data_IF_192580217072
#
_entry.id   IF_192580217072
#
_cell.length_a   1.000
_cell.length_b   1.000
_cell.length_c   1.000
_cell.angle_alpha   90.00
_cell.angle_beta   90.00
_cell.angle_gamma   90.00
#
_symmetry.space_group_name_H-M   'P 1'
#
loop_
_entity.id
_entity.type
_entity.pdbx_description
1 polymer ?
#
# COMPACT_ATOMS: atom_id res chain seq x y z
N UNK A 1 -5.15 -0.36 -76.17
CA UNK A 1 -6.01 0.45 -75.25
C UNK A 1 -6.05 -0.39 -73.54
N UNK A 2 -4.95 0.19 -72.66
CA UNK A 2 -4.62 -0.72 -71.71
C UNK A 2 -5.45 0.37 -70.42
N UNK A 3 -6.40 -0.15 -70.03
CA UNK A 3 -7.06 0.05 -69.04
C UNK A 3 -6.46 -0.34 -67.59
N UNK A 4 -6.42 0.83 -67.38
CA UNK A 4 -5.04 0.89 -65.52
C UNK A 4 -6.41 0.84 -64.61
N UNK A 5 -6.77 -0.47 -64.06
CA UNK A 5 -7.42 -0.38 -62.78
C UNK A 5 -6.51 -0.36 -61.54
N UNK A 6 -6.90 1.05 -61.06
CA UNK A 6 -6.01 1.63 -59.60
C UNK A 6 -6.88 0.80 -58.95
N UNK A 7 -6.31 -0.04 -57.96
CA UNK A 7 -6.88 -0.79 -57.06
C UNK A 7 -6.54 -0.07 -55.88
N UNK A 8 -7.80 1.21 -55.59
CA UNK A 8 -7.98 2.08 -54.25
C UNK A 8 -7.28 0.62 -53.35
N UNK A 9 -6.54 0.75 -52.68
CA UNK A 9 -6.14 0.05 -51.09
C UNK A 9 -6.46 0.69 -50.25
N UNK A 10 -8.26 0.71 -49.83
CA UNK A 10 -8.96 1.16 -48.65
C UNK A 10 -7.77 0.59 -47.35
N UNK A 11 -6.88 1.29 -46.82
CA UNK A 11 -5.94 0.65 -45.84
C UNK A 11 -6.78 1.15 -44.82
N UNK A 12 -8.23 0.89 -44.11
CA UNK A 12 -8.60 1.14 -42.70
C UNK A 12 -7.70 0.86 -42.17
N UNK A 13 -7.05 1.82 -41.61
CA UNK A 13 -6.56 1.36 -39.96
C UNK A 13 -7.63 1.08 -38.91
N UNK A 14 -7.08 -0.05 -38.98
CA UNK A 14 -8.10 -0.62 -37.95
C UNK A 14 -7.42 0.33 -36.83
N UNK A 15 -7.92 1.42 -36.24
CA UNK A 15 -7.72 1.78 -34.25
C UNK A 15 -7.88 1.01 -33.84
N UNK A 16 -6.79 -0.07 -33.58
CA UNK A 16 -7.13 -1.24 -32.29
C UNK A 16 -7.76 -0.26 -31.26
N UNK A 17 -8.40 -0.05 -30.42
CA UNK A 17 -9.31 0.49 -29.28
C UNK A 17 -8.56 0.06 -28.14
N UNK A 18 -7.48 1.10 -27.63
CA UNK A 18 -6.73 0.38 -26.35
C UNK A 18 -7.55 -0.18 -24.91
N UNK A 19 -7.09 -1.04 -24.44
CA UNK A 19 -8.09 -1.28 -23.21
C UNK A 19 -8.17 0.08 -22.00
N UNK A 20 -9.42 -0.21 -21.27
CA UNK A 20 -9.46 1.02 -20.56
C UNK A 20 -8.01 1.03 -19.56
N UNK A 21 -7.77 2.14 -19.07
CA UNK A 21 -7.08 2.16 -17.99
C UNK A 21 -7.17 1.67 -16.85
N UNK A 22 -6.48 1.27 -15.81
CA UNK A 22 -6.54 0.39 -14.44
C UNK A 22 -7.35 1.45 -13.61
N UNK A 23 -8.22 1.08 -12.28
CA UNK A 23 -9.17 2.04 -11.74
C UNK A 23 -7.79 2.83 -10.54
N UNK A 24 -8.12 3.79 -10.33
CA UNK A 24 -7.15 4.33 -9.26
C UNK A 24 -7.63 4.54 -8.03
N UNK A 25 -6.68 4.42 -6.68
CA UNK A 25 -7.30 4.88 -5.64
C UNK A 25 -8.71 4.02 -4.88
N UNK A 26 -8.13 2.44 -5.39
CA UNK A 26 -8.67 1.43 -4.79
C UNK A 26 -8.73 1.47 -3.38
N UNK A 27 -9.58 1.88 -2.65
CA UNK A 27 -9.97 1.58 -0.97
C UNK A 27 -10.76 0.81 -0.30
N UNK A 28 -10.41 0.34 0.26
CA UNK A 28 -11.97 -0.74 1.56
C UNK A 28 -11.88 -0.02 2.61
N UNK A 29 -12.86 1.03 2.81
CA UNK A 29 -13.45 1.30 4.46
C UNK A 29 -14.69 0.47 4.80
N UNK A 30 -14.67 0.30 6.17
CA UNK A 30 -15.75 -0.14 6.57
C UNK A 30 -16.81 -1.61 5.52
N UNK A 31 -16.23 -2.55 4.77
CA UNK A 31 -16.52 -3.26 3.82
C UNK A 31 -17.34 -2.41 2.61
N UNK A 32 -16.83 -1.25 2.06
CA UNK A 32 -17.33 -0.74 1.08
C UNK A 32 -16.10 -0.25 0.30
N UNK A 33 -15.79 -1.19 -1.04
CA UNK A 33 -14.96 -0.29 -1.89
C UNK A 33 -15.09 0.15 -2.71
N UNK A 34 -13.84 1.41 -2.72
CA UNK A 34 -14.20 2.54 -3.69
C UNK A 34 -13.10 2.54 -4.35
N UNK A 35 -13.24 3.45 -5.73
CA UNK A 35 -12.42 3.83 -6.42
C UNK A 35 -12.49 4.68 -7.18
N UNK A 36 -11.09 5.04 -7.84
CA UNK A 36 -11.63 6.70 -9.33
C UNK A 36 -11.56 5.48 -10.64
N UNK A 37 -11.92 6.12 -11.32
CA UNK A 37 -11.84 5.84 -13.22
C UNK A 37 -10.25 6.60 -13.53
N UNK A 38 -9.51 5.37 -13.91
CA UNK A 38 -8.12 5.85 -14.35
C UNK A 38 -8.42 7.14 -15.15
N UNK A 39 -9.44 7.82 -16.00
CA UNK A 39 -9.43 8.92 -16.93
C UNK A 39 -10.77 9.01 -17.11
N UNK A 40 -11.08 10.44 -17.69
CA UNK A 40 -12.85 10.81 -18.11
C UNK A 40 -13.04 9.55 -19.24
N UNK A 41 -13.18 8.44 -19.09
CA UNK A 41 -13.31 8.29 -19.87
C UNK A 41 -15.06 6.88 -20.05
N UNK A 42 -15.65 7.17 -21.18
CA UNK A 42 -16.82 6.75 -21.22
C UNK A 42 -17.36 5.30 -21.46
N UNK A 43 -18.34 5.10 -20.48
CA UNK A 43 -19.14 3.71 -21.33
C UNK A 43 -17.66 2.49 -20.68
N UNK A 44 -17.11 2.61 -19.58
CA UNK A 44 -16.47 1.76 -18.60
C UNK A 44 -17.31 1.52 -17.37
N UNK A 45 -17.62 -0.26 -18.07
CA UNK A 45 -17.51 -0.99 -16.85
C UNK A 45 -16.79 -1.69 -15.39
N UNK A 46 -16.87 -1.67 -14.55
CA UNK A 46 -16.04 -2.57 -13.19
C UNK A 46 -17.20 -4.00 -13.10
N UNK A 47 -15.90 -4.91 -12.88
CA UNK A 47 -15.96 -6.58 -11.79
C UNK A 47 -15.57 -6.04 -10.55
N UNK A 48 -15.89 -6.80 -9.60
CA UNK A 48 -14.83 -6.39 -8.70
C UNK A 48 -14.90 -7.97 -8.31
N UNK A 49 -13.36 -8.42 -8.05
CA UNK A 49 -12.76 -9.33 -7.96
C UNK A 49 -12.09 -9.72 -6.33
N UNK A 50 -12.00 -11.39 -5.73
CA UNK A 50 -11.65 -10.80 -4.74
C UNK A 50 -10.74 -12.82 -4.70
N UNK A 51 -9.78 -13.05 -3.68
CA UNK A 51 -8.71 -13.74 -3.54
C UNK A 51 -9.53 -14.57 -2.28
N UNK A 52 -9.31 -15.95 -2.27
CA UNK A 52 -10.50 -16.63 -1.40
C UNK A 52 -8.78 -17.36 -0.85
N UNK A 53 -8.76 -17.44 0.51
CA UNK A 53 -7.81 -17.92 1.06
C UNK A 53 -7.83 -19.38 1.29
N UNK A 54 -8.71 -20.07 0.86
CA UNK A 54 -9.11 -20.90 0.68
C UNK A 54 -9.20 -22.18 -0.34
N UNK A 55 -9.02 -20.86 -2.02
CA UNK A 55 -8.92 -21.09 -3.08
C UNK A 55 -7.70 -20.63 -3.87
N UNK A 56 -6.80 -21.19 -4.37
CA UNK A 56 -5.59 -20.54 -5.39
C UNK A 56 -6.21 -19.51 -6.63
N UNK A 57 -7.31 -18.85 -6.33
CA UNK A 57 -8.30 -18.64 -7.51
C UNK A 57 -8.47 -16.99 -7.02
N UNK A 58 -8.62 -16.17 -8.05
CA UNK A 58 -9.73 -15.09 -8.24
C UNK A 58 -10.98 -15.73 -8.16
N UNK A 59 -12.32 -14.83 -7.63
CA UNK A 59 -13.22 -15.49 -8.05
C UNK A 59 -14.11 -14.17 -8.37
N UNK A 60 -15.30 -13.49 -9.16
CA UNK A 60 -15.97 -12.19 -9.29
C UNK A 60 -17.03 -12.28 -7.96
N UNK A 61 -16.87 -10.80 -7.91
CA UNK A 61 -17.94 -10.79 -6.64
C UNK A 61 -19.53 -10.50 -7.34
N UNK A 62 -20.37 -11.63 -7.02
CA UNK A 62 -21.72 -11.42 -7.60
C UNK A 62 -22.34 -10.46 -7.92
N UNK A 63 -22.81 -9.78 -6.89
CA UNK A 63 -23.11 -8.22 -6.85
C UNK A 63 -22.66 -6.67 -7.46
N UNK A 64 -21.05 -7.39 -7.39
CA UNK A 64 -20.34 -6.18 -8.60
C UNK A 64 -19.83 -6.36 -9.82
N UNK A 65 -20.96 -6.84 -10.78
CA UNK A 65 -20.28 -7.25 -12.03
C UNK A 65 -20.86 -6.15 -12.52
N UNK A 66 -19.83 -5.88 -13.83
CA UNK A 66 -20.32 -5.51 -14.75
C UNK A 66 -21.26 -4.16 -14.65
N UNK A 67 -20.34 -3.37 -13.06
CA UNK A 67 -21.23 -2.16 -13.08
C UNK A 67 -20.51 -0.82 -13.35
N UNK A 68 -21.42 -0.01 -13.52
CA UNK A 68 -21.14 1.59 -14.03
C UNK A 68 -20.59 2.56 -12.62
N UNK A 69 -20.78 1.68 -11.25
CA UNK A 69 -20.62 2.84 -10.21
C UNK A 69 -19.30 2.50 -9.72
N UNK A 70 -18.08 3.29 -9.10
CA UNK A 70 -17.15 3.21 -8.75
C UNK A 70 -17.26 2.67 -6.99
N UNK A 71 -17.93 1.76 -6.58
CA UNK A 71 -17.84 1.22 -5.17
C UNK A 71 -18.97 0.63 -4.91
N UNK A 72 -18.56 -0.30 -4.00
CA UNK A 72 -19.34 -1.81 -3.93
C UNK A 72 -19.12 -2.08 -2.77
N UNK A 73 -20.46 -2.62 -2.28
CA UNK A 73 -20.51 -3.52 -0.82
C UNK A 73 -19.86 -4.72 -0.98
N UNK A 74 -18.67 -5.21 0.11
CA UNK A 74 -18.42 -6.66 -0.07
C UNK A 74 -17.95 -6.86 1.50
N UNK A 75 -18.96 -6.66 2.11
CA UNK A 75 -19.32 -7.15 3.60
C UNK A 75 -19.25 -8.76 3.86
N UNK A 76 -19.51 -9.95 3.15
CA UNK A 76 -19.56 -11.02 2.91
C UNK A 76 -18.12 -11.11 3.27
N UNK A 77 -17.08 -10.69 2.68
CA UNK A 77 -15.87 -10.62 2.86
C UNK A 77 -15.20 -10.50 4.65
N UNK A 78 -15.28 -10.38 5.32
CA UNK A 78 -15.76 -10.12 6.73
C UNK A 78 -15.40 -10.92 7.66
N UNK A 79 -15.73 -12.20 7.04
CA UNK A 79 -15.33 -13.75 7.56
C UNK A 79 -13.98 -14.40 6.87
N UNK A 80 -13.70 -13.73 5.78
CA UNK A 80 -12.54 -13.98 4.91
C UNK A 80 -11.37 -13.11 5.33
N UNK A 81 -11.34 -12.11 6.20
CA UNK A 81 -11.00 -11.16 6.69
C UNK A 81 -10.40 -11.32 8.18
N UNK A 82 -10.96 -12.40 9.14
CA UNK A 82 -10.86 -13.15 10.04
C UNK A 82 -9.34 -13.75 10.21
N UNK A 83 -8.80 -13.93 8.76
CA UNK A 83 -7.19 -14.86 8.77
C UNK A 83 -6.82 -13.59 8.38
N UNK A 84 -6.70 -12.21 8.43
CA UNK A 84 -5.38 -11.66 7.89
C UNK A 84 -6.20 -10.82 6.38
N UNK A 85 -5.52 -10.00 5.32
CA UNK A 85 -5.68 -9.38 4.56
C UNK A 85 -6.23 -9.93 3.52
N UNK A 86 -7.97 -9.81 3.25
CA UNK A 86 -8.09 -10.58 2.24
C UNK A 86 -8.25 -9.39 0.99
N UNK A 87 -7.32 -10.35 0.09
CA UNK A 87 -7.11 -9.27 -1.25
C UNK A 87 -8.32 -9.48 -2.17
N UNK A 88 -8.80 -8.40 -2.75
CA UNK A 88 -9.33 -7.76 -3.32
C UNK A 88 -9.25 -6.91 -4.53
N UNK A 89 -9.77 -7.08 -5.62
CA UNK A 89 -9.25 -6.13 -7.72
C UNK A 89 -11.23 -5.63 -8.10
N UNK A 90 -9.99 -4.65 -8.41
CA UNK A 90 -11.49 -3.64 -9.49
C UNK A 90 -10.55 -3.89 -11.01
N UNK A 91 -11.42 -4.56 -11.71
CA UNK A 91 -11.12 -4.63 -12.96
C UNK A 91 -12.25 -3.40 -13.94
N UNK A 92 -11.33 -2.35 -14.92
CA UNK A 92 -12.31 -2.35 -15.37
C UNK A 92 -12.57 -2.81 -17.03
N UNK A 93 -13.78 -2.57 -17.78
CA UNK A 93 -13.72 -2.94 -19.29
C UNK A 93 -14.44 -2.25 -19.87
N UNK A 94 -14.12 -2.25 -21.35
CA UNK A 94 -14.92 -1.40 -21.98
C UNK A 94 -14.80 -2.17 -23.73
N UNK A 95 -16.31 -2.42 -24.00
CA UNK A 95 -16.18 -3.05 -25.26
C UNK A 95 -15.59 -4.57 -24.98
N UNK A 96 -15.62 -5.07 -24.26
CA UNK A 96 -14.98 -6.64 -24.30
C UNK A 96 -13.42 -6.58 -23.89
N UNK A 97 -13.06 -5.37 -24.16
CA UNK A 97 -11.35 -5.36 -23.60
C UNK A 97 -11.53 -4.92 -21.85
N UNK A 98 -10.58 -5.34 -21.27
CA UNK A 98 -10.27 -5.40 -20.11
C UNK A 98 -8.72 -4.76 -19.77
N UNK A 99 -8.85 -4.24 -18.24
CA UNK A 99 -8.12 -3.06 -17.45
C UNK A 99 -6.72 -4.38 -17.17
N UNK A 100 -5.64 -4.20 -16.54
CA UNK A 100 -5.03 -4.72 -15.45
C UNK A 100 -6.05 -4.74 -13.98
N UNK A 101 -5.58 -5.23 -13.23
CA UNK A 101 -6.74 -5.19 -12.00
C UNK A 101 -6.10 -4.91 -11.12
N UNK A 102 -6.58 -3.72 -10.72
CA UNK A 102 -6.18 -2.87 -9.71
C UNK A 102 -6.11 -3.52 -7.87
N UNK A 103 -6.00 -3.71 -7.25
CA UNK A 103 -5.98 -4.33 -6.02
C UNK A 103 -5.54 -3.50 -4.35
N UNK A 104 -6.50 -4.04 -3.98
CA UNK A 104 -6.41 -3.70 -2.52
C UNK A 104 -6.34 -4.62 -1.51
N UNK A 105 -6.08 -4.31 -0.26
CA UNK A 105 -6.26 -5.27 1.10
C UNK A 105 -7.14 -4.81 1.92
N UNK A 106 -8.06 -5.62 2.81
CA UNK A 106 -9.03 -5.13 3.84
C UNK A 106 -8.41 -4.88 4.41
N UNK A 107 -8.40 -3.62 5.18
CA UNK A 107 -8.21 -2.79 5.94
C UNK A 107 -9.27 -3.33 6.96
N UNK A 108 -9.00 -3.53 8.33
CA UNK A 108 -10.21 -3.92 9.43
C UNK A 108 -10.65 -2.81 9.80
N UNK A 109 -11.44 -1.95 8.72
CA UNK A 109 -11.98 -0.40 9.06
C UNK A 109 -11.25 0.80 9.81
N UNK A 110 -9.78 0.25 9.86
CA UNK A 110 -9.14 1.84 10.52
C UNK A 110 -8.22 2.18 9.62
N UNK A 111 -8.60 3.50 9.17
CA UNK A 111 -7.61 4.27 8.06
C UNK A 111 -6.22 4.43 8.18
N UNK A 112 -5.44 3.75 9.23
CA UNK A 112 -4.53 3.99 9.08
C UNK A 112 -3.91 2.18 8.90
N UNK A 113 -4.86 1.28 8.49
CA UNK A 113 -4.58 -0.01 8.01
C UNK A 113 -3.30 0.01 6.96
N UNK A 114 -1.85 -0.96 7.19
CA UNK A 114 -1.46 -1.72 7.94
C UNK A 114 -1.52 -1.36 9.60
N UNK A 115 -1.41 -1.59 10.33
CA UNK A 115 -0.65 -0.74 11.79
C UNK A 115 0.50 -1.17 12.03
N UNK A 116 1.27 -0.08 12.24
CA UNK A 116 3.05 0.74 12.63
C UNK A 116 2.71 1.02 13.71
N UNK A 117 3.59 0.22 14.49
CA UNK A 117 3.89 0.46 16.45
C UNK A 117 6.01 0.44 15.98
N UNK A 118 6.02 2.06 16.44
CA UNK A 118 7.33 1.96 16.63
C UNK A 118 7.78 2.10 17.68
N UNK A 119 9.18 1.06 18.15
CA UNK A 119 10.24 1.38 19.31
C UNK A 119 11.59 1.91 18.90
N UNK A 120 12.42 2.51 20.09
CA UNK A 120 13.57 2.68 19.82
C UNK A 120 14.03 2.80 20.54
N UNK A 121 15.73 2.30 20.31
CA UNK A 121 16.71 2.20 21.02
C UNK A 121 18.13 3.42 20.68
N UNK A 122 18.75 3.67 21.09
CA UNK A 122 20.36 4.26 21.23
C UNK A 122 20.98 4.20 19.75
N UNK A 123 20.41 4.69 18.66
CA UNK A 123 21.31 4.50 17.32
C UNK A 123 20.28 3.29 16.32
N UNK A 124 18.71 3.32 17.01
CA UNK A 124 18.10 1.65 15.85
C UNK A 124 16.65 2.16 16.09
N UNK A 125 15.68 2.31 15.46
CA UNK A 125 14.38 2.22 15.21
C UNK A 125 14.05 0.88 14.78
N UNK A 126 13.14 0.10 14.88
CA UNK A 126 12.69 -0.43 15.58
C UNK A 126 10.38 -0.48 14.83
N UNK A 127 10.74 -1.15 13.56
CA UNK A 127 9.04 -1.03 12.62
C UNK A 127 8.44 -2.19 13.31
N UNK A 128 7.26 -2.32 14.11
CA UNK A 128 6.81 -3.60 14.53
C UNK A 128 5.64 -3.97 13.27
N UNK A 129 5.26 -4.57 12.85
CA UNK A 129 4.47 -4.79 12.10
C UNK A 129 3.97 -5.95 12.67
N UNK A 130 2.16 -5.72 12.44
CA UNK A 130 1.17 -6.41 12.78
C UNK A 130 1.37 -7.81 12.44
N UNK A 131 1.57 -8.79 13.81
CA UNK A 131 0.96 -10.28 13.24
C UNK A 131 -0.33 -9.98 13.09
N UNK A 132 -1.43 -9.98 13.48
CA UNK A 132 -2.51 -9.78 13.27
C UNK A 132 -3.41 -9.95 11.84
N UNK A 133 -2.45 -9.43 10.99
CA UNK A 133 -2.84 -9.71 9.69
C UNK A 133 -2.64 -11.22 10.03
N UNK A 134 -3.69 -12.11 10.19
CA UNK A 134 -3.45 -13.42 10.24
C UNK A 134 -3.57 -14.19 9.14
N UNK A 135 -2.70 -14.04 8.02
CA UNK A 135 -1.76 -13.98 6.91
C UNK A 135 -0.89 -15.59 7.15
N UNK A 136 -1.59 -16.15 6.99
CA UNK A 136 -0.95 -18.05 7.05
C UNK A 136 -0.18 -17.71 6.02
N UNK A 137 1.34 -16.84 5.77
CA UNK A 137 2.47 -17.41 4.82
C UNK A 137 2.75 -18.66 4.28
N UNK A 138 2.14 -19.98 4.17
CA UNK A 138 2.12 -20.77 3.70
C UNK A 138 1.64 -20.75 2.56
N UNK A 139 1.99 -19.52 1.40
CA UNK A 139 1.33 -19.85 -0.20
C UNK A 139 1.35 -18.38 -0.41
N UNK A 140 1.23 -17.45 -0.02
CA UNK A 140 0.90 -16.21 0.19
C UNK A 140 2.10 -14.80 -0.52
N UNK A 141 2.07 -14.62 -1.29
CA UNK A 141 3.52 -13.94 -1.41
C UNK A 141 2.95 -12.44 -0.77
N UNK A 142 2.76 -11.89 0.22
CA UNK A 142 2.09 -10.99 1.25
C UNK A 142 2.90 -10.15 1.95
N UNK A 143 3.83 -8.86 1.28
CA UNK A 143 4.79 -8.80 3.03
C UNK A 143 3.81 -7.28 2.93
N UNK A 144 4.88 -6.40 4.01
CA UNK A 144 4.37 -5.00 3.93
C UNK A 144 6.46 -4.57 3.56
N UNK A 145 5.84 -3.42 2.82
CA UNK A 145 6.67 -2.84 1.97
C UNK A 145 7.34 -1.81 3.56
N UNK A 146 8.21 -0.94 3.67
CA UNK A 146 8.47 -0.26 4.89
C UNK A 146 8.66 1.03 3.67
N UNK A 147 8.26 2.31 4.51
CA UNK A 147 8.59 3.33 3.70
C UNK A 147 9.17 4.09 4.87
N UNK A 148 10.41 4.70 5.13
CA UNK A 148 11.49 5.45 6.16
C UNK A 148 12.03 6.40 5.51
N UNK A 149 11.91 7.65 6.78
CA UNK A 149 12.60 8.97 6.43
C UNK A 149 13.08 9.69 8.07
N UNK A 150 13.73 10.98 7.96
CA UNK A 150 13.54 11.69 9.00
C UNK A 150 12.29 12.53 8.53
N UNK A 151 11.66 12.67 10.34
CA UNK A 151 10.69 14.10 10.42
C UNK A 151 11.13 15.15 9.54
N UNK A 152 10.20 15.32 8.93
CA UNK A 152 9.84 16.68 7.96
C UNK A 152 10.39 16.33 6.57
N UNK A 153 10.92 15.03 5.75
CA UNK A 153 11.36 14.43 5.05
C UNK A 153 10.68 13.52 4.28
N UNK A 154 10.69 13.63 3.24
CA UNK A 154 10.00 12.26 2.17
C UNK A 154 10.28 10.98 2.33
N UNK A 155 9.36 10.17 2.89
CA UNK A 155 9.33 8.91 3.44
C UNK A 155 10.21 8.09 1.82
N UNK A 156 11.12 7.40 1.87
CA UNK A 156 11.10 6.56 0.80
C UNK A 156 11.37 5.03 1.51
N UNK A 157 11.32 3.87 0.16
CA UNK A 157 11.15 2.69 0.27
C UNK A 157 12.61 2.16 0.61
N UNK A 158 12.16 1.96 1.57
CA UNK A 158 13.48 1.05 2.69
C UNK A 158 13.54 -0.72 1.87
N UNK A 159 12.88 -1.94 2.91
CA UNK A 159 12.43 -2.76 2.62
C UNK A 159 11.11 -3.49 2.39
N UNK A 160 10.98 -5.25 2.20
CA UNK A 160 9.67 -5.76 1.78
C UNK A 160 10.30 -6.78 3.00
N UNK A 161 8.80 -6.31 4.08
CA UNK A 161 9.46 -7.32 5.30
C UNK A 161 7.71 -8.22 5.47
N UNK A 162 8.10 -9.28 6.18
CA UNK A 162 7.18 -10.18 6.97
C UNK A 162 6.68 -10.23 8.30
N UNK A 163 8.26 -9.56 9.20
CA UNK A 163 8.18 -9.22 10.73
C UNK A 163 8.69 -7.95 10.74
N UNK A 164 9.12 -7.65 12.04
CA UNK A 164 9.28 -6.56 12.30
C UNK A 164 11.43 -6.36 11.89
N UNK A 165 11.24 -5.35 11.81
CA UNK A 165 12.54 -4.87 11.08
C UNK A 165 13.62 -3.64 11.97
N UNK A 166 14.26 -3.74 12.16
CA UNK A 166 15.47 -3.01 12.90
C UNK A 166 15.99 -1.84 11.83
N UNK A 167 15.76 -0.92 12.38
CA UNK A 167 16.39 0.13 11.68
C UNK A 167 17.85 0.73 11.96
N UNK A 168 18.69 0.51 11.82
CA UNK A 168 20.31 0.78 12.82
C UNK A 168 21.08 1.96 12.02
N UNK A 169 22.34 2.17 12.51
CA UNK A 169 22.91 2.94 12.08
C UNK A 169 21.88 5.31 12.41
N UNK A 170 20.96 4.91 13.09
CA UNK A 170 20.19 6.33 13.55
C UNK A 170 20.81 7.21 14.18
N UNK A 171 20.92 8.59 13.81
CA UNK A 171 21.63 9.51 15.06
C UNK A 171 20.58 9.90 16.28
N UNK A 172 20.94 9.56 17.67
CA UNK A 172 20.56 9.67 18.30
C UNK A 172 19.68 11.33 18.97
N UNK A 173 19.07 11.84 19.21
CA UNK A 173 18.07 12.91 19.45
C UNK A 173 17.33 13.20 18.06
N UNK A 174 17.56 12.63 17.39
CA UNK A 174 16.62 12.75 16.03
C UNK A 174 15.17 12.12 16.32
N UNK A 175 14.68 12.97 15.08
CA UNK A 175 12.99 12.39 15.00
C UNK A 175 13.04 11.61 13.67
N UNK A 176 13.32 10.19 13.55
CA UNK A 176 12.42 9.55 12.15
C UNK A 176 10.98 8.58 12.23
N UNK A 177 10.33 8.90 11.14
CA UNK A 177 9.00 8.33 11.04
C UNK A 177 9.25 7.09 10.17
N UNK A 178 8.38 6.32 9.73
CA UNK A 178 8.01 5.05 8.97
C UNK A 178 6.24 5.14 8.66
N UNK A 179 6.16 4.27 7.59
CA UNK A 179 4.97 3.81 7.46
C UNK A 179 4.84 2.59 6.56
N UNK A 180 4.02 1.73 6.38
CA UNK A 180 3.85 0.79 5.92
C UNK A 180 2.51 0.68 5.04
N UNK A 181 3.11 -0.44 4.19
CA UNK A 181 1.93 -0.31 2.67
C UNK A 181 2.29 -1.98 2.85
N UNK A 182 0.95 -2.90 2.76
CA UNK A 182 0.70 -3.89 1.86
C UNK A 182 1.75 -4.64 0.43
N UNK A 183 2.53 -5.68 0.22
CA UNK A 183 2.79 -5.61 -1.06
C UNK A 183 2.27 -7.15 -1.60
N UNK A 184 2.02 -7.52 -2.76
CA UNK A 184 1.87 -9.07 -3.58
C UNK A 184 2.58 -8.66 -4.03
N UNK A 185 3.53 -9.61 -4.74
CA UNK A 185 4.46 -10.15 -5.88
C UNK A 185 5.40 -9.05 -5.82
N UNK A 186 5.98 -8.05 -4.61
CA UNK A 186 6.56 -6.91 -4.58
C UNK A 186 6.16 -6.22 -4.95
N UNK A 187 5.24 -5.98 -5.47
CA UNK A 187 3.64 -4.63 -6.08
C UNK A 187 2.98 -4.17 -4.63
N UNK A 188 3.28 -3.39 -4.33
CA UNK A 188 2.93 -2.21 -3.38
C UNK A 188 0.39 -2.58 -3.57
N UNK A 189 0.18 -2.79 -2.98
CA UNK A 189 -1.41 -3.16 -2.55
C UNK A 189 -1.85 -1.88 -1.77
N UNK A 190 -3.11 -1.79 -2.18
CA UNK A 190 -4.01 -0.89 -1.11
C UNK A 190 -3.43 0.38 -0.81
N UNK A 191 -3.62 1.41 0.47
CA UNK A 191 -2.47 2.62 0.82
C UNK A 191 -1.74 2.42 1.66
N UNK A 192 -0.83 3.26 1.74
CA UNK A 192 0.13 2.96 3.23
C UNK A 192 -0.25 3.62 4.44
N UNK A 193 -0.20 2.84 5.14
CA UNK A 193 -0.50 2.95 6.91
C UNK A 193 -0.46 4.57 7.48
N UNK A 194 -1.16 4.96 8.22
CA UNK A 194 -0.21 7.02 8.92
C UNK A 194 0.70 6.39 9.12
N UNK A 195 1.55 7.27 8.88
CA UNK A 195 2.63 7.90 9.25
C UNK A 195 3.26 8.35 10.60
N UNK A 196 4.16 6.86 11.51
CA UNK A 196 4.51 7.13 12.67
C UNK A 196 5.59 7.55 12.75
N UNK A 197 5.79 8.35 13.55
CA UNK A 197 7.15 8.90 14.04
C UNK A 197 7.69 9.03 15.05
N UNK A 198 9.18 8.60 15.74
CA UNK A 198 9.84 8.53 16.72
C UNK A 198 11.19 8.98 17.10
N UNK A 199 11.45 9.68 18.32
CA UNK A 199 12.82 10.32 18.75
C UNK A 199 13.76 8.54 18.79
N UNK A 200 14.91 8.83 18.68
CA UNK A 200 16.15 8.21 19.07
C UNK A 200 16.35 8.84 20.38
N UNK A 201 16.35 7.35 21.26
CA UNK A 201 16.46 7.68 22.57
C UNK A 201 18.32 8.36 22.83
N UNK A 202 19.12 8.91 23.42
CA UNK A 202 20.77 9.65 23.62
C UNK A 202 21.13 7.76 24.60
N UNK A 203 22.22 7.55 23.94
CA UNK A 203 22.81 6.35 24.63
C UNK A 203 23.19 6.95 26.09
N UNK A 204 23.31 5.93 27.23
CA UNK A 204 23.38 6.12 28.73
C UNK A 204 25.01 7.30 28.99
N UNK A 205 25.85 6.70 28.03
CA UNK A 205 26.73 7.83 28.44
C UNK A 205 26.91 8.66 27.44
N UNK A 206 26.17 9.51 26.78
CA UNK A 206 26.08 10.98 26.34
C UNK A 206 25.01 11.64 27.33
N UNK A 207 24.25 10.68 28.06
CA UNK A 207 22.83 11.25 28.35
C UNK A 207 24.13 11.79 30.53
N UNK A 208 25.12 10.90 30.56
CA UNK A 208 26.00 11.26 31.79
C UNK A 208 27.05 12.20 31.34
N UNK A 209 27.50 12.44 29.79
CA UNK A 209 28.13 13.63 29.96
C UNK A 209 27.38 14.96 29.69
N UNK A 210 25.91 15.11 29.34
CA UNK A 210 25.13 16.04 28.97
C UNK A 210 24.96 16.63 30.62
N UNK A 211 24.84 16.03 31.50
CA UNK A 211 24.41 15.95 32.97
C UNK A 211 25.90 16.34 33.57
N UNK A 212 26.79 16.04 32.98
CA UNK A 212 28.09 16.64 34.12
C UNK A 212 28.45 17.95 33.23
N UNK A 213 28.25 18.13 32.35
CA UNK A 213 28.66 19.64 31.77
C UNK A 213 27.33 20.47 32.09
N UNK A 214 26.27 20.04 32.02
CA UNK A 214 25.27 21.24 33.11
C UNK A 214 26.11 21.32 35.00
N UNK A 215 26.40 20.42 35.32
CA UNK A 215 26.28 20.80 36.46
C UNK A 215 28.16 21.57 36.66
N UNK A 216 29.21 21.37 35.60
CA UNK A 216 29.93 22.22 35.36
C UNK A 216 30.25 23.80 35.34
N UNK A 217 29.03 23.81 34.51
CA UNK A 217 28.78 25.52 34.13
C UNK A 217 27.56 26.30 35.39
N UNK A 218 27.19 25.43 36.21
CA UNK A 218 26.61 26.29 37.09
C UNK A 218 27.06 26.14 38.49
N UNK A 219 28.72 26.08 38.59
CA UNK A 219 29.71 26.98 39.76
C UNK A 219 29.42 28.07 40.02
N UNK A 220 29.45 28.85 40.77
CA UNK A 220 29.50 30.06 41.58
C UNK A 220 30.73 30.50 41.30
N UNK A 221 31.19 31.49 40.53
CA UNK A 221 32.18 32.06 40.64
C UNK A 221 32.96 32.38 41.77
N UNK A 222 33.78 31.65 42.88
CA UNK A 222 34.30 32.24 44.22
C UNK A 222 34.82 33.63 43.97
N UNK A 223 34.38 34.41 44.45
CA UNK A 223 34.46 35.76 45.14
C UNK A 223 35.67 35.60 45.85
#
# INVERSE_FOLDING_TARGET
MVMLVLCFLLVTKVLSEAPPGPPQNVQLNNWQLTWTPATEEHNVTYTVWYHSFDADQWKDVPTCKQMSSTSCNVNFMKAEADHGCALIGVLAERRGLTSEIARACSSQGNSCSPEVVLSANPGTLIVHLSRNSGISLEGYHVKHRIYFGKEGEPLEAYEDAVSSVPIPNLKDGEHYCASVQYTYFDTPIGVASCTRCKAIPHSKEENQRMVSTFIQDTRPLRS
#
